data_IF_490522762348
#
_entry.id   IF_490522762348
#
_cell.length_a   1.000
_cell.length_b   1.000
_cell.length_c   1.000
_cell.angle_alpha   90.00
_cell.angle_beta   90.00
_cell.angle_gamma   90.00
#
_symmetry.space_group_name_H-M   'P 1'
#
loop_
_entity.id
_entity.type
_entity.pdbx_description
1 polymer ?
#
# COMPACT_ATOMS: atom_id res chain seq x y z
N UNK A 1 -39.39 31.48 86.03
CA UNK A 1 -38.11 31.95 84.66
C UNK A 1 -38.59 31.72 83.76
N UNK A 2 -39.15 32.72 82.40
CA UNK A 2 -39.89 32.78 81.22
C UNK A 2 -38.26 33.43 80.33
N UNK A 3 -37.93 32.88 79.53
CA UNK A 3 -38.02 33.53 78.13
C UNK A 3 -37.34 32.37 76.72
N UNK A 4 -38.70 32.42 76.09
CA UNK A 4 -38.48 32.03 74.48
C UNK A 4 -37.40 33.30 73.81
N UNK A 5 -37.13 33.30 72.38
CA UNK A 5 -37.02 32.16 71.31
C UNK A 5 -35.81 31.61 70.80
N UNK A 6 -36.25 31.21 70.17
CA UNK A 6 -35.31 30.56 68.58
C UNK A 6 -35.88 31.31 67.19
N UNK A 7 -34.85 31.76 66.69
CA UNK A 7 -35.13 32.58 65.64
C UNK A 7 -35.12 31.59 64.43
N UNK A 8 -36.49 31.83 63.49
CA UNK A 8 -36.70 31.28 62.64
C UNK A 8 -35.95 32.25 61.11
N UNK A 9 -35.53 31.33 60.25
CA UNK A 9 -34.88 31.94 58.88
C UNK A 9 -36.04 32.50 58.24
N UNK A 10 -35.92 34.04 57.61
CA UNK A 10 -36.81 34.74 56.63
C UNK A 10 -36.64 34.00 55.47
N UNK A 11 -37.69 34.45 54.69
CA UNK A 11 -37.99 33.82 52.96
C UNK A 11 -37.77 34.90 52.53
N UNK A 12 -36.92 34.91 51.57
CA UNK A 12 -36.88 36.01 50.89
C UNK A 12 -38.23 36.17 49.99
N UNK A 13 -38.69 37.56 49.87
CA UNK A 13 -39.69 37.57 48.94
C UNK A 13 -39.07 37.95 47.25
N UNK A 14 -39.45 37.63 46.63
CA UNK A 14 -40.01 37.51 44.89
C UNK A 14 -39.75 36.60 44.00
N UNK A 15 -40.30 35.33 44.37
CA UNK A 15 -40.24 34.50 43.02
C UNK A 15 -41.87 33.83 42.76
N UNK A 16 -42.28 34.83 42.30
CA UNK A 16 -43.63 33.66 41.78
C UNK A 16 -43.67 32.77 41.35
N UNK A 17 -44.32 31.79 42.30
CA UNK A 17 -44.41 30.35 41.45
C UNK A 17 -44.35 30.07 40.03
N UNK A 18 -45.20 30.42 39.31
CA UNK A 18 -45.02 30.44 37.83
C UNK A 18 -44.39 31.10 37.06
N UNK A 19 -43.18 31.91 38.13
CA UNK A 19 -41.92 32.24 37.52
C UNK A 19 -41.05 31.09 37.27
N UNK A 20 -41.10 30.64 38.44
CA UNK A 20 -40.54 29.50 38.97
C UNK A 20 -40.77 28.31 38.04
N UNK A 21 -41.78 28.05 37.84
CA UNK A 21 -41.95 26.99 36.69
C UNK A 21 -41.75 26.94 35.41
N UNK A 22 -41.91 28.44 34.95
CA UNK A 22 -41.58 28.59 33.17
C UNK A 22 -39.64 28.91 33.47
N UNK A 23 -38.62 29.17 34.41
CA UNK A 23 -37.74 28.60 34.65
C UNK A 23 -37.32 27.17 34.51
N UNK A 24 -37.77 26.83 35.29
CA UNK A 24 -37.51 24.74 35.10
C UNK A 24 -38.08 24.48 33.90
N UNK A 25 -38.85 24.54 33.09
CA UNK A 25 -39.60 24.24 31.92
C UNK A 25 -38.80 24.67 30.88
N UNK A 26 -38.31 26.34 30.56
CA UNK A 26 -36.98 26.72 30.10
C UNK A 26 -35.39 26.06 29.87
N UNK A 27 -35.52 25.51 31.15
CA UNK A 27 -34.04 24.98 31.69
C UNK A 27 -33.80 23.64 31.43
N UNK A 28 -35.20 22.89 31.24
CA UNK A 28 -34.97 21.45 31.13
C UNK A 28 -35.52 21.26 29.15
N UNK A 29 -36.19 21.95 29.00
CA UNK A 29 -35.79 22.09 26.97
C UNK A 29 -34.38 22.31 26.97
N UNK A 30 -33.61 23.21 27.60
CA UNK A 30 -31.98 23.77 27.01
C UNK A 30 -31.67 22.74 27.37
N UNK A 31 -31.62 21.79 28.36
CA UNK A 31 -31.12 20.97 28.90
C UNK A 31 -31.22 19.73 28.17
N UNK A 32 -31.70 19.37 27.22
CA UNK A 32 -32.57 18.48 26.64
C UNK A 32 -32.21 19.03 25.22
N UNK A 33 -32.35 19.88 24.52
CA UNK A 33 -31.63 20.41 23.44
C UNK A 33 -30.14 20.36 23.64
N UNK A 34 -29.36 20.88 24.32
CA UNK A 34 -28.21 20.50 24.58
C UNK A 34 -27.31 19.76 24.50
N UNK A 35 -28.01 18.51 25.39
CA UNK A 35 -27.72 16.79 25.89
C UNK A 35 -28.21 15.95 24.20
N UNK A 36 -29.28 16.12 23.77
CA UNK A 36 -29.28 15.82 22.35
C UNK A 36 -28.43 16.27 21.72
N UNK A 37 -28.51 17.36 21.57
CA UNK A 37 -26.91 17.80 20.48
C UNK A 37 -25.85 17.26 21.08
N UNK A 38 -25.14 17.35 22.19
CA UNK A 38 -23.94 16.69 22.25
C UNK A 38 -23.85 15.22 21.88
N UNK A 39 -25.31 14.41 21.99
CA UNK A 39 -24.59 12.81 22.13
C UNK A 39 -24.88 12.78 20.52
N UNK A 40 -25.84 13.18 19.74
CA UNK A 40 -25.51 13.95 18.25
C UNK A 40 -24.13 14.11 17.44
N UNK A 41 -23.68 15.09 17.86
CA UNK A 41 -22.96 15.66 17.21
C UNK A 41 -21.61 14.79 17.82
N UNK A 42 -21.50 14.59 19.56
CA UNK A 42 -20.64 13.67 19.86
C UNK A 42 -20.14 12.09 18.96
N UNK A 43 -21.69 11.62 18.69
CA UNK A 43 -21.51 10.14 17.99
C UNK A 43 -21.14 10.57 16.00
N UNK A 44 -21.03 11.60 15.83
CA UNK A 44 -21.02 12.27 14.53
C UNK A 44 -18.85 12.43 14.27
N UNK A 45 -18.44 12.37 15.59
CA UNK A 45 -17.31 13.14 15.33
C UNK A 45 -16.29 11.50 15.73
N UNK A 46 -17.36 10.58 16.35
CA UNK A 46 -16.54 9.05 16.60
C UNK A 46 -16.60 8.01 15.07
N UNK A 47 -17.22 8.66 13.91
CA UNK A 47 -17.33 8.18 12.62
C UNK A 47 -16.37 8.40 11.93
N UNK A 48 -15.50 7.87 12.28
CA UNK A 48 -14.08 8.20 11.39
C UNK A 48 -14.52 7.19 10.19
N UNK A 49 -14.41 7.73 8.73
CA UNK A 49 -14.93 7.35 7.96
C UNK A 49 -13.32 6.45 7.49
N UNK A 50 -13.52 5.04 7.35
CA UNK A 50 -12.60 4.28 7.02
C UNK A 50 -12.33 3.97 5.52
N UNK A 51 -12.09 5.46 4.89
CA UNK A 51 -11.73 5.84 3.66
C UNK A 51 -10.19 5.13 2.85
N UNK A 52 -9.70 4.65 3.84
CA UNK A 52 -8.23 4.07 3.55
C UNK A 52 -7.92 3.05 4.52
N UNK A 53 -8.13 1.57 3.50
CA UNK A 53 -7.66 0.16 4.67
C UNK A 53 -6.02 0.88 4.78
N UNK A 54 -5.68 0.01 6.05
CA UNK A 54 -4.03 0.65 6.30
C UNK A 54 -3.13 -0.04 5.32
N UNK A 55 -2.22 -0.09 5.21
CA UNK A 55 -0.77 -0.46 4.22
C UNK A 55 -0.75 -2.09 3.84
N UNK A 56 -1.15 -2.77 5.61
CA UNK A 56 -0.56 -4.23 5.98
C UNK A 56 -2.39 -4.89 5.66
N UNK A 57 -3.09 -4.30 5.33
CA UNK A 57 -4.15 -4.86 5.58
C UNK A 57 -4.79 -5.65 4.10
N UNK A 58 -4.80 -6.27 3.51
CA UNK A 58 -4.65 -7.09 2.24
C UNK A 58 -6.32 -7.35 1.75
N UNK A 59 -6.48 -7.27 0.72
CA UNK A 59 -8.02 -8.01 0.42
C UNK A 59 -8.27 -9.31 0.02
N UNK A 60 -8.88 -10.05 -0.09
CA UNK A 60 -9.14 -11.42 -0.39
C UNK A 60 -8.63 -11.65 -2.01
N UNK A 61 -8.39 -12.82 -2.38
CA UNK A 61 -8.56 -12.76 -4.04
C UNK A 61 -10.00 -12.89 -4.90
N UNK A 62 -9.40 -11.99 -5.70
CA UNK A 62 -10.58 -11.12 -6.64
C UNK A 62 -11.21 -10.06 -5.80
N UNK A 63 -10.89 -9.66 -4.91
CA UNK A 63 -11.72 -8.32 -4.69
C UNK A 63 -11.42 -7.31 -5.48
N UNK A 64 -12.66 -6.59 -5.73
CA UNK A 64 -12.91 -5.14 -6.67
C UNK A 64 -11.75 -3.70 -6.49
N UNK A 65 -11.93 -2.72 -7.10
CA UNK A 65 -11.07 -1.87 -6.30
C UNK A 65 -11.99 -1.22 -4.91
N UNK A 66 -11.20 -0.59 -4.06
CA UNK A 66 -11.58 -0.81 -2.73
C UNK A 66 -13.01 -0.01 -2.50
N UNK A 67 -13.15 1.14 -3.35
CA UNK A 67 -14.60 1.76 -3.42
C UNK A 67 -15.57 1.36 -3.99
N UNK A 68 -15.38 0.05 -4.74
CA UNK A 68 -16.18 -0.80 -5.59
C UNK A 68 -16.60 -1.63 -4.77
N UNK A 69 -15.24 -2.48 -3.87
CA UNK A 69 -15.35 -3.71 -3.07
C UNK A 69 -16.24 -3.15 -1.96
N UNK A 70 -16.22 -2.03 -1.28
CA UNK A 70 -16.65 -1.49 -0.04
C UNK A 70 -18.38 -1.18 -0.23
N UNK A 71 -18.71 -0.82 -1.50
CA UNK A 71 -20.20 -0.47 -1.55
C UNK A 71 -20.85 -1.79 -2.23
N UNK A 72 -20.57 -2.97 -2.56
CA UNK A 72 -20.71 -4.47 -2.98
C UNK A 72 -20.57 -5.11 -2.09
N UNK A 73 -19.86 -5.11 -0.92
CA UNK A 73 -19.62 -5.82 0.16
C UNK A 73 -20.55 -5.54 1.29
N UNK A 74 -21.66 -6.68 1.11
CA UNK A 74 -22.53 -6.91 2.72
C UNK A 74 -22.19 -7.58 4.03
N UNK A 75 -20.94 -7.27 3.91
CA UNK A 75 -20.26 -7.91 5.13
C UNK A 75 -21.14 -9.56 5.76
N UNK A 76 -21.03 -10.05 5.18
CA UNK A 76 -21.71 -11.65 5.41
C UNK A 76 -20.86 -12.63 6.11
N UNK A 77 -19.47 -12.41 5.95
CA UNK A 77 -18.59 -13.42 6.67
C UNK A 77 -18.36 -14.58 5.28
N UNK A 78 -19.45 -15.15 4.85
CA UNK A 78 -18.81 -16.06 3.97
C UNK A 78 -17.53 -16.62 3.28
N UNK A 79 -17.09 -15.62 2.91
CA UNK A 79 -15.51 -15.64 2.61
C UNK A 79 -14.78 -15.79 3.34
N UNK A 80 -14.89 -15.91 4.62
CA UNK A 80 -14.14 -16.25 6.08
C UNK A 80 -14.24 -17.36 6.39
N UNK A 81 -15.89 -17.55 6.68
CA UNK A 81 -16.09 -19.23 6.34
C UNK A 81 -15.40 -20.10 6.22
N UNK A 82 -15.29 -19.46 4.73
CA UNK A 82 -14.91 -20.65 3.96
C UNK A 82 -13.69 -20.93 3.34
N UNK A 83 -12.71 -19.91 3.81
CA UNK A 83 -11.49 -20.41 3.92
C UNK A 83 -10.64 -21.34 4.68
N UNK A 84 -10.15 -21.78 4.22
CA UNK A 84 -10.02 -23.17 5.01
C UNK A 84 -8.37 -23.17 5.72
N UNK A 85 -7.79 -22.04 5.72
CA UNK A 85 -6.80 -21.37 6.49
C UNK A 85 -6.52 -20.75 7.12
N UNK A 86 -8.06 -20.22 8.11
CA UNK A 86 -7.95 -19.01 8.65
C UNK A 86 -7.15 -17.70 8.45
N UNK A 87 -6.75 -16.97 6.70
CA UNK A 87 -6.06 -16.40 6.36
C UNK A 87 -6.90 -14.90 6.29
N UNK A 88 -8.17 -15.53 5.99
CA UNK A 88 -9.21 -14.04 6.47
C UNK A 88 -10.26 -13.74 7.54
N UNK A 89 -9.90 -12.43 8.43
CA UNK A 89 -10.83 -12.46 9.32
C UNK A 89 -11.27 -10.88 8.79
N UNK A 90 -12.96 -10.64 9.90
CA UNK A 90 -13.78 -9.87 9.81
C UNK A 90 -12.59 -8.54 10.32
N UNK A 91 -13.16 -7.23 9.59
CA UNK A 91 -12.59 -5.78 10.73
C UNK A 91 -13.19 -5.96 11.44
N UNK A 92 -13.03 -5.65 12.91
CA UNK A 92 -13.74 -4.97 14.03
C UNK A 92 -14.00 -4.26 13.81
N UNK A 93 -15.21 -3.52 14.34
CA UNK A 93 -15.71 -2.11 14.67
C UNK A 93 -14.73 -0.89 14.86
N UNK A 94 -14.89 -0.10 14.84
CA UNK A 94 -13.69 0.81 14.65
C UNK A 94 -12.24 0.57 14.77
N UNK A 95 -11.70 -0.50 14.06
CA UNK A 95 -10.67 -0.68 13.78
C UNK A 95 -10.49 0.39 12.32
N UNK A 96 -8.58 0.05 11.87
CA UNK A 96 -8.40 0.82 10.75
C UNK A 96 -9.13 0.26 9.47
N UNK A 97 -9.05 -0.45 9.44
CA UNK A 97 -10.03 -1.33 8.31
C UNK A 97 -11.29 -1.01 8.22
N UNK A 98 -12.33 -1.01 6.94
CA UNK A 98 -13.94 -0.69 7.22
C UNK A 98 -14.33 -2.04 8.16
N UNK A 99 -14.92 -1.45 9.33
CA UNK A 99 -15.45 -2.59 9.94
C UNK A 99 -16.69 -3.38 8.88
N UNK A 100 -16.29 -4.91 9.54
CA UNK A 100 -16.83 -6.03 8.56
C UNK A 100 -16.73 -6.23 7.68
N UNK A 101 -15.80 -5.91 7.00
CA UNK A 101 -14.89 -6.50 5.54
C UNK A 101 -14.11 -7.34 6.01
N UNK A 102 -13.85 -8.42 4.94
CA UNK A 102 -13.07 -9.58 5.12
C UNK A 102 -11.79 -9.01 5.02
N UNK A 103 -10.67 -8.99 5.39
CA UNK A 103 -9.02 -8.57 5.01
C UNK A 103 -8.03 -9.88 5.67
N UNK A 104 -6.84 -9.39 5.26
CA UNK A 104 -5.65 -10.38 5.71
C UNK A 104 -4.17 -9.90 5.89
N UNK A 105 -3.52 -10.45 7.02
CA UNK A 105 -2.10 -9.16 6.93
C UNK A 105 -1.24 -10.68 6.57
N UNK A 106 -0.12 -9.95 5.58
CA UNK A 106 0.24 -11.45 5.25
C UNK A 106 1.93 -11.62 5.50
N UNK A 107 1.67 -11.15 6.76
CA UNK A 107 3.11 -11.60 7.56
C UNK A 107 2.36 -12.45 9.07
N UNK A 108 1.13 -12.48 9.35
CA UNK A 108 0.60 -13.94 10.34
C UNK A 108 0.45 -14.72 9.29
N UNK A 109 -0.96 -14.69 8.59
CA UNK A 109 -1.05 -15.84 7.89
C UNK A 109 -1.58 -15.31 6.79
N UNK A 110 -0.45 -16.12 5.23
CA UNK A 110 -0.63 -15.20 4.32
C UNK A 110 -1.81 -16.57 3.85
N UNK A 111 -2.29 -15.57 2.14
CA UNK A 111 -3.22 -16.50 1.35
C UNK A 111 -2.31 -17.78 0.91
N UNK A 112 -2.23 -19.00 0.73
CA UNK A 112 -2.17 -19.93 0.50
C UNK A 112 -2.99 -20.52 -1.02
N UNK A 113 -3.34 -19.65 -1.26
CA UNK A 113 -3.22 -19.58 -3.15
C UNK A 113 -4.33 -21.17 -3.36
N UNK A 114 -5.16 -21.19 -3.07
CA UNK A 114 -6.39 -22.50 -3.22
C UNK A 114 -6.69 -22.29 -4.58
N UNK A 115 -6.67 -23.31 -5.32
CA UNK A 115 -6.51 -23.50 -7.01
C UNK A 115 -8.51 -23.34 -7.10
N UNK A 116 -9.39 -24.31 -5.99
CA UNK A 116 -10.60 -24.11 -6.52
C UNK A 116 -11.20 -22.43 -5.67
N UNK A 117 -10.70 -21.35 -4.70
CA UNK A 117 -10.93 -20.48 -4.68
C UNK A 117 -12.40 -20.07 -4.07
N UNK A 118 -12.42 -20.78 -2.80
CA UNK A 118 -13.68 -20.97 -2.76
C UNK A 118 -13.86 -19.52 -1.49
N UNK A 119 -13.58 -18.82 -1.18
CA UNK A 119 -13.53 -17.44 -0.92
C UNK A 119 -14.02 -16.49 -2.09
N UNK A 120 -14.02 -16.40 -3.26
CA UNK A 120 -14.56 -15.98 -3.81
C UNK A 120 -16.08 -16.68 -4.45
N UNK A 121 -16.18 -17.91 -4.65
CA UNK A 121 -17.36 -18.76 -4.89
C UNK A 121 -18.05 -18.39 -3.86
N UNK A 122 -18.06 -18.43 -3.00
CA UNK A 122 -19.01 -17.88 -1.26
C UNK A 122 -19.32 -16.72 -1.14
N UNK A 123 -19.06 -15.58 -2.12
CA UNK A 123 -19.34 -14.60 -2.64
C UNK A 123 -20.76 -13.92 -3.10
N UNK A 124 -21.77 -14.12 -2.63
CA UNK A 124 -23.06 -13.64 -3.33
C UNK A 124 -23.24 -12.56 -3.55
N UNK A 125 -22.56 -11.29 -3.85
CA UNK A 125 -22.92 -10.02 -4.08
C UNK A 125 -21.87 -9.79 -5.25
N UNK A 126 -20.68 -10.12 -5.74
CA UNK A 126 -19.88 -9.97 -6.63
C UNK A 126 -18.83 -9.24 -5.85
N UNK A 127 -18.79 -8.62 -4.76
CA UNK A 127 -17.79 -8.27 -4.13
C UNK A 127 -16.31 -8.80 -4.36
N UNK A 128 -16.27 -9.91 -4.40
CA UNK A 128 -15.04 -10.48 -4.83
C UNK A 128 -15.57 -11.25 -6.48
N UNK A 129 -14.48 -10.74 -7.57
CA UNK A 129 -15.05 -11.40 -8.98
C UNK A 129 -14.76 -12.63 -9.13
N UNK A 130 -16.67 -13.13 -9.49
CA UNK A 130 -16.74 -14.28 -9.70
C UNK A 130 -15.73 -14.87 -11.27
N UNK A 131 -15.79 -14.11 -11.65
CA UNK A 131 -14.61 -14.38 -13.18
C UNK A 131 -13.19 -14.69 -12.98
N UNK A 132 -12.96 -14.63 -11.76
CA UNK A 132 -11.05 -15.41 -11.51
C UNK A 132 -11.63 -16.50 -10.93
N UNK A 133 -10.93 -17.14 -12.51
CA UNK A 133 -10.97 -18.75 -12.03
C UNK A 133 -10.01 -19.35 -12.30
N UNK A 134 -8.92 -18.49 -12.13
CA UNK A 134 -7.03 -18.81 -11.78
C UNK A 134 -6.77 -18.05 -11.14
N UNK A 135 -6.25 -18.41 -9.64
CA UNK A 135 -5.85 -17.70 -8.70
C UNK A 135 -4.27 -17.09 -8.87
N UNK A 136 -3.64 -17.62 -9.87
CA UNK A 136 -2.69 -16.83 -9.95
C UNK A 136 -2.98 -15.58 -11.25
N UNK A 137 -4.09 -15.16 -11.11
CA UNK A 137 -4.71 -14.15 -11.85
C UNK A 137 -5.74 -12.96 -10.98
N UNK A 138 -5.12 -13.34 -9.78
CA UNK A 138 -5.55 -12.49 -8.48
C UNK A 138 -4.38 -11.48 -8.24
N UNK A 139 -4.88 -10.07 -7.96
CA UNK A 139 -4.16 -9.22 -7.72
C UNK A 139 -4.54 -8.94 -6.19
N UNK A 140 -4.41 -9.39 -4.94
CA UNK A 140 -4.42 -9.26 -3.78
C UNK A 140 -3.65 -7.60 -3.11
N UNK A 141 -2.52 -7.44 -3.47
CA UNK A 141 -1.55 -6.56 -3.76
C UNK A 141 -0.39 -6.48 -4.32
N UNK A 142 1.13 -6.27 -3.73
CA UNK A 142 2.13 -6.23 -4.62
C UNK A 142 2.98 -6.18 -3.43
N UNK A 143 4.07 -7.06 -3.57
CA UNK A 143 5.48 -7.45 -2.45
C UNK A 143 6.27 -6.40 -3.13
N UNK A 144 6.33 -5.48 -2.38
CA UNK A 144 7.88 -4.86 -2.16
C UNK A 144 9.02 -4.92 -1.46
N UNK A 145 10.19 -4.89 -1.98
CA UNK A 145 11.86 -4.99 -1.10
C UNK A 145 11.18 -4.09 -0.23
N UNK A 146 10.75 -3.29 0.74
CA UNK A 146 10.85 -2.15 1.66
C UNK A 146 12.28 -1.59 2.37
N UNK A 147 12.93 -2.74 2.37
CA UNK A 147 13.97 -2.62 3.22
C UNK A 147 15.27 -3.04 2.71
N UNK A 148 15.84 -2.20 1.65
CA UNK A 148 17.53 -2.69 0.97
C UNK A 148 18.62 -3.25 1.94
N UNK A 149 18.46 -2.16 3.30
CA UNK A 149 20.03 -2.29 3.94
C UNK A 149 19.74 -3.37 5.03
N UNK A 150 18.37 -3.87 5.84
CA UNK A 150 18.78 -5.05 6.40
C UNK A 150 18.25 -6.26 5.64
N UNK A 151 18.01 -6.33 4.34
CA UNK A 151 17.68 -7.69 3.27
C UNK A 151 19.31 -8.30 3.36
N UNK A 152 18.93 -9.66 3.95
CA UNK A 152 20.70 -10.44 3.81
C UNK A 152 21.35 -10.73 2.74
N UNK A 153 20.32 -10.94 1.51
CA UNK A 153 20.87 -10.39 0.16
C UNK A 153 21.81 -9.64 -0.27
N UNK A 154 20.98 -7.83 0.00
CA UNK A 154 21.93 -6.83 0.32
C UNK A 154 22.78 -6.48 1.06
N UNK A 155 23.30 -7.77 2.08
CA UNK A 155 24.30 -7.73 3.19
C UNK A 155 25.25 -8.81 3.02
N UNK A 156 25.48 -9.39 1.48
CA UNK A 156 26.22 -10.26 0.92
C UNK A 156 25.70 -11.64 1.58
N UNK A 157 24.75 -12.34 1.84
CA UNK A 157 24.05 -13.48 2.41
C UNK A 157 23.64 -13.77 1.54
N UNK A 158 23.86 -15.88 1.08
CA UNK A 158 22.59 -16.22 0.19
C UNK A 158 21.57 -16.72 0.91
N UNK A 159 20.23 -16.07 0.64
CA UNK A 159 18.99 -15.96 1.09
C UNK A 159 18.08 -15.99 -0.40
N UNK A 160 17.48 -17.51 -0.09
CA UNK A 160 16.48 -17.43 -1.38
C UNK A 160 15.03 -17.91 -0.70
N UNK A 161 14.84 -17.61 0.60
CA UNK A 161 13.49 -18.23 0.89
C UNK A 161 12.56 -17.26 0.32
N UNK A 162 12.16 -16.01 0.12
CA UNK A 162 10.89 -15.07 -0.29
C UNK A 162 10.97 -15.74 -1.60
N UNK A 163 12.10 -16.07 -2.19
CA UNK A 163 12.18 -16.75 -3.86
C UNK A 163 11.67 -18.01 -4.24
N UNK A 164 11.82 -18.75 -2.75
CA UNK A 164 11.63 -20.49 -3.18
C UNK A 164 9.74 -20.56 -2.69
N UNK A 165 9.34 -19.83 -1.59
CA UNK A 165 8.27 -20.07 -1.58
C UNK A 165 6.77 -19.20 -1.81
N UNK A 166 8.07 -18.43 -3.19
CA UNK A 166 6.76 -17.31 -4.03
C UNK A 166 6.14 -18.77 -5.13
N UNK A 167 4.51 -19.04 -5.36
CA UNK A 167 4.00 -19.83 -6.14
C UNK A 167 4.12 -19.63 -7.49
N UNK A 168 4.80 -18.28 -7.64
CA UNK A 168 4.67 -17.91 -8.89
C UNK A 168 6.21 -17.67 -9.33
N UNK A 169 7.16 -18.19 -9.08
CA UNK A 169 8.44 -18.47 -9.49
C UNK A 169 8.96 -17.94 -10.11
N UNK A 170 10.12 -17.31 -10.56
CA UNK A 170 10.89 -17.04 -11.75
C UNK A 170 9.56 -15.83 -12.87
N UNK A 171 8.88 -15.98 -12.40
CA UNK A 171 7.94 -14.63 -12.81
C UNK A 171 7.29 -13.47 -12.38
N UNK A 172 7.08 -13.64 -11.07
CA UNK A 172 6.71 -12.79 -9.56
C UNK A 172 7.69 -12.19 -8.95
N UNK A 173 8.71 -13.31 -8.85
CA UNK A 173 9.71 -12.78 -8.43
C UNK A 173 11.27 -12.98 -8.99
N UNK A 174 11.95 -13.06 -9.54
CA UNK A 174 13.32 -13.70 -9.83
C UNK A 174 14.86 -12.39 -8.59
N UNK A 175 15.80 -13.44 -9.11
CA UNK A 175 17.00 -13.41 -8.41
C UNK A 175 17.89 -12.61 -8.85
N UNK A 176 17.92 -11.35 -9.28
CA UNK A 176 19.28 -10.24 -10.41
C UNK A 176 20.43 -10.82 -9.54
N UNK A 177 21.37 -10.94 -10.10
CA UNK A 177 22.73 -11.01 -10.41
C UNK A 177 23.43 -10.25 -10.01
N UNK A 178 23.88 -9.18 -8.97
CA UNK A 178 24.59 -8.09 -9.39
C UNK A 178 26.21 -8.78 -8.40
N UNK A 179 27.38 -7.82 -9.18
CA UNK A 179 28.71 -7.55 -8.29
C UNK A 179 28.26 -7.17 -7.29
N UNK A 180 29.68 -7.95 -6.29
CA UNK A 180 29.48 -7.17 -5.01
C UNK A 180 30.76 -6.09 -5.24
N UNK A 181 30.64 -4.95 -4.75
CA UNK A 181 31.40 -3.67 -4.31
C UNK A 181 32.12 -4.09 -3.57
N UNK A 182 32.33 -4.53 -2.49
CA UNK A 182 32.51 -4.92 -0.80
C UNK A 182 34.02 -6.45 -1.15
N UNK A 183 33.37 -7.36 -2.40
CA UNK A 183 34.37 -8.19 -2.35
C UNK A 183 34.23 -8.54 -4.01
N UNK A 184 35.45 -8.70 -4.65
CA UNK A 184 35.57 -9.11 -5.84
C UNK A 184 35.16 -10.48 -6.33
N UNK A 185 34.85 -11.05 -6.00
CA UNK A 185 34.33 -12.61 -5.80
C UNK A 185 32.95 -12.94 -5.11
N UNK A 186 31.99 -12.38 -5.10
CA UNK A 186 31.03 -12.58 -4.73
C UNK A 186 30.28 -11.71 -5.60
N UNK A 187 28.70 -12.69 -5.89
CA UNK A 187 27.60 -11.55 -6.35
C UNK A 187 26.95 -11.70 -5.33
N UNK A 188 25.66 -10.68 -5.39
CA UNK A 188 24.48 -9.94 -4.69
C UNK A 188 23.78 -10.83 -5.33
N UNK A 189 22.71 -11.70 -5.14
CA UNK A 189 21.19 -12.43 -5.54
C UNK A 189 20.30 -11.45 -5.31
N UNK A 190 20.07 -10.61 -5.65
CA UNK A 190 18.47 -9.84 -5.50
C UNK A 190 17.79 -9.82 -6.08
N UNK A 191 16.81 -9.55 -4.52
CA UNK A 191 15.14 -10.26 -5.00
C UNK A 191 14.56 -9.04 -5.38
N UNK A 192 14.04 -9.14 -6.60
CA UNK A 192 13.06 -8.36 -7.82
C UNK A 192 11.87 -8.95 -7.80
N UNK A 193 10.94 -8.33 -7.06
CA UNK A 193 9.39 -8.23 -7.79
C UNK A 193 9.10 -7.58 -8.96
N UNK A 194 8.32 -8.78 -9.35
CA UNK A 194 7.58 -7.94 -10.98
C UNK A 194 5.92 -8.07 -10.80
N UNK A 195 5.66 -6.60 -10.74
CA UNK A 195 4.32 -5.90 -10.43
C UNK A 195 3.67 -6.77 -11.47
N UNK A 196 3.63 -7.31 -12.78
CA UNK A 196 2.93 -7.97 -13.38
C UNK A 196 2.44 -9.43 -13.34
N UNK A 197 3.20 -9.71 -12.62
CA UNK A 197 2.88 -11.36 -11.64
C UNK A 197 2.67 -11.32 -10.43
N UNK A 198 2.77 -10.64 -10.03
CA UNK A 198 2.65 -10.66 -8.38
C UNK A 198 1.39 -10.67 -7.92
N UNK A 199 0.60 -11.86 -7.12
CA UNK A 199 -0.58 -11.64 -6.82
C UNK A 199 -0.74 -11.09 -5.46
N UNK A 200 0.12 -10.98 -4.95
CA UNK A 200 0.38 -10.36 -3.46
C UNK A 200 -0.40 -11.15 -2.20
N UNK A 201 -0.34 -12.59 -2.35
CA UNK A 201 -0.51 -13.41 -1.53
C UNK A 201 0.20 -13.42 -0.26
N UNK A 202 1.36 -12.97 -0.10
CA UNK A 202 1.69 -12.74 1.60
C UNK A 202 2.86 -13.79 1.63
N UNK A 203 3.06 -14.79 0.65
CA UNK A 203 3.95 -15.68 0.96
C UNK A 203 5.25 -15.64 1.19
N UNK A 204 5.66 -14.13 1.04
CA UNK A 204 7.00 -13.97 0.84
C UNK A 204 7.31 -13.16 2.02
N UNK A 205 6.59 -12.38 2.57
CA UNK A 205 6.51 -11.83 3.65
C UNK A 205 6.45 -12.74 5.60
N UNK A 206 5.70 -13.46 4.88
CA UNK A 206 5.15 -14.45 5.76
C UNK A 206 7.04 -15.19 6.54
N UNK A 207 7.70 -15.52 5.21
CA UNK A 207 8.34 -16.41 5.00
C UNK A 207 10.31 -15.58 5.35
N UNK A 208 10.38 -14.75 5.17
CA UNK A 208 10.86 -13.58 5.64
C UNK A 208 11.77 -14.12 6.80
N UNK A 209 12.84 -14.40 7.14
CA UNK A 209 13.54 -14.99 8.18
C UNK A 209 13.84 -13.73 9.00
N UNK A 210 13.78 -12.65 8.75
CA UNK A 210 14.24 -11.20 9.81
C UNK A 210 12.82 -11.51 10.52
N UNK A 211 12.69 -10.02 11.63
CA UNK A 211 11.63 -10.44 13.38
C UNK A 211 11.28 -9.48 12.22
N UNK A 212 11.64 -8.09 11.70
CA UNK A 212 10.42 -7.48 10.88
C UNK A 212 10.90 -7.73 9.27
N UNK A 213 9.94 -8.05 8.51
CA UNK A 213 10.33 -8.48 7.03
C UNK A 213 11.05 -7.51 6.46
N UNK A 214 11.98 -7.57 5.54
CA UNK A 214 12.41 -6.83 4.70
C UNK A 214 11.85 -6.30 3.24
N UNK A 215 10.68 -7.39 2.89
CA UNK A 215 9.92 -7.55 1.82
C UNK A 215 8.22 -7.60 2.40
N UNK A 216 7.56 -6.75 1.96
CA UNK A 216 6.08 -6.48 3.00
C UNK A 216 5.34 -6.60 1.56
N UNK A 217 4.14 -7.12 1.90
CA UNK A 217 2.93 -7.25 0.63
C UNK A 217 1.78 -5.52 1.19
N UNK A 218 1.86 -4.87 0.10
CA UNK A 218 0.76 -3.35 0.20
C UNK A 218 -0.10 -3.34 -0.74
N UNK A 219 -1.04 -3.03 -0.60
CA UNK A 219 -2.01 -2.23 -2.15
C UNK A 219 -1.70 -1.86 -2.99
N UNK A 220 -1.93 -2.26 -4.29
CA UNK A 220 -0.81 -1.75 -5.55
C UNK A 220 -1.22 -0.20 -5.42
N UNK A 221 -1.87 0.51 -5.10
CA UNK A 221 -1.91 1.70 -5.09
C UNK A 221 -0.86 2.64 -4.04
N UNK A 222 -0.96 2.30 -3.18
CA UNK A 222 0.60 2.34 -2.07
C UNK A 222 2.05 1.79 -2.77
N UNK A 223 2.01 0.27 -3.09
CA UNK A 223 3.37 -0.07 -3.90
C UNK A 223 3.92 0.54 -5.45
N UNK A 224 2.72 0.39 -6.15
CA UNK A 224 3.45 1.10 -7.61
C UNK A 224 3.28 2.36 -7.76
N UNK A 225 3.94 3.07 -8.59
CA UNK A 225 4.08 4.36 -9.08
C UNK A 225 3.19 4.28 -10.45
N UNK A 226 3.16 5.39 -11.24
CA UNK A 226 2.03 5.51 -12.31
C UNK A 226 3.23 6.43 -13.47
N UNK A 227 3.43 6.25 -14.56
CA UNK A 227 4.17 6.57 -15.01
C UNK A 227 2.61 8.02 -15.56
N UNK A 228 3.38 8.75 -16.23
CA UNK A 228 2.53 10.14 -17.30
C UNK A 228 1.96 9.47 -18.12
N UNK A 229 0.35 10.22 -18.21
CA UNK A 229 -0.43 9.53 -19.81
C UNK A 229 0.90 10.35 -20.99
N UNK A 230 0.73 10.96 -21.06
CA UNK A 230 2.42 11.57 -22.18
C UNK A 230 3.34 10.99 -22.36
N UNK A 231 3.71 9.73 -20.90
CA UNK A 231 5.17 9.43 -21.42
C UNK A 231 5.19 8.22 -22.46
N UNK A 232 5.73 8.65 -23.19
CA UNK A 232 5.93 7.34 -24.44
C UNK A 232 7.15 6.58 -24.17
N UNK A 233 7.22 5.34 -24.15
CA UNK A 233 8.79 4.25 -24.18
C UNK A 233 8.92 4.19 -25.13
N UNK A 234 10.12 5.30 -26.03
CA UNK A 234 10.58 4.93 -27.16
C UNK A 234 10.55 3.54 -27.67
N UNK A 235 11.10 2.96 -26.75
CA UNK A 235 11.58 1.43 -26.99
C UNK A 235 10.67 0.35 -27.71
N UNK A 236 9.23 0.70 -26.63
CA UNK A 236 7.88 0.62 -26.97
C UNK A 236 7.46 0.57 -28.31
N UNK A 237 7.37 2.29 -28.42
CA UNK A 237 7.05 2.66 -29.38
C UNK A 237 7.71 2.34 -31.12
N UNK A 238 9.44 2.17 -30.37
CA UNK A 238 9.57 1.67 -32.12
C UNK A 238 9.43 0.21 -31.91
N UNK A 239 9.02 -0.98 -31.53
CA UNK A 239 8.61 -2.31 -31.61
C UNK A 239 7.14 -1.93 -32.63
N UNK A 240 6.43 -1.57 -32.30
CA UNK A 240 5.00 -1.19 -32.66
C UNK A 240 4.84 -0.28 -34.24
N UNK A 241 5.54 0.43 -34.05
CA UNK A 241 6.22 1.20 -35.69
C UNK A 241 6.90 0.81 -36.44
N UNK A 242 7.67 0.04 -36.00
CA UNK A 242 8.83 -0.84 -36.94
C UNK A 242 10.38 0.49 -36.97
N UNK A 243 10.21 1.15 -36.32
CA UNK A 243 11.02 2.67 -36.46
C UNK A 243 11.09 3.22 -35.46
N UNK A 244 11.92 4.22 -35.00
CA UNK A 244 11.97 4.68 -34.16
C UNK A 244 11.00 5.85 -34.60
N UNK A 245 10.00 6.87 -33.87
CA UNK A 245 9.15 7.85 -33.72
C UNK A 245 10.27 9.11 -33.65
N UNK A 246 11.12 9.51 -32.85
CA UNK A 246 12.24 10.19 -33.24
C UNK A 246 13.38 9.57 -34.18
N UNK A 247 13.43 10.39 -35.33
CA UNK A 247 14.28 10.46 -36.20
C UNK A 247 16.10 9.72 -36.00
N UNK A 248 16.45 9.25 -36.94
CA UNK A 248 17.79 8.27 -37.03
C UNK A 248 18.45 9.65 -36.70
N UNK A 249 19.18 9.10 -35.17
CA UNK A 249 19.94 10.19 -34.60
C UNK A 249 21.07 11.04 -35.37
N UNK A 250 20.93 12.19 -36.11
CA UNK A 250 21.79 12.76 -36.91
C UNK A 250 22.82 13.04 -36.11
N UNK A 251 23.94 12.11 -37.07
CA UNK A 251 25.51 12.06 -36.51
C UNK A 251 25.65 13.94 -37.02
N UNK A 252 25.95 14.20 -35.96
CA UNK A 252 26.59 15.49 -36.28
C UNK A 252 28.15 15.50 -36.56
N UNK A 253 28.51 16.01 -37.55
CA UNK A 253 29.96 15.89 -37.70
C UNK A 253 31.08 16.84 -36.71
N UNK A 254 31.47 15.38 -35.69
CA UNK A 254 32.49 16.01 -34.81
C UNK A 254 33.86 16.47 -35.42
N UNK A 255 33.54 17.75 -35.89
CA UNK A 255 35.11 18.45 -36.20
C UNK A 255 36.18 18.37 -35.61
N UNK A 256 37.18 17.29 -36.81
CA UNK A 256 38.39 16.81 -36.57
C UNK A 256 38.46 15.28 -35.85
N UNK A 257 37.30 14.35 -35.92
CA UNK A 257 36.92 13.30 -35.87
C UNK A 257 36.01 12.39 -36.83
N UNK A 258 36.02 13.06 -37.57
CA UNK A 258 35.44 12.81 -39.38
C UNK A 258 36.21 11.30 -39.29
N UNK A 259 35.40 10.29 -39.63
CA UNK A 259 35.69 9.06 -40.03
C UNK A 259 36.12 7.76 -38.77
N UNK A 260 36.20 8.78 -37.49
CA UNK A 260 36.65 7.74 -36.38
C UNK A 260 35.39 7.06 -36.16
N UNK A 261 35.73 6.14 -35.19
CA UNK A 261 34.45 5.02 -34.47
C UNK A 261 33.72 5.73 -33.49
N UNK A 262 32.57 5.81 -33.02
CA UNK A 262 32.14 5.87 -32.41
C UNK A 262 32.76 5.97 -30.61
N UNK A 263 33.38 6.78 -30.06
CA UNK A 263 33.78 6.39 -28.47
C UNK A 263 35.42 6.40 -29.09
N UNK A 264 36.07 6.57 -30.11
CA UNK A 264 37.61 6.64 -30.08
C UNK A 264 37.77 8.14 -30.13
N UNK A 265 38.13 8.85 -29.55
CA UNK A 265 38.83 10.27 -28.91
C UNK A 265 40.59 10.28 -29.01
N UNK A 266 40.77 9.30 -29.26
CA UNK A 266 42.38 9.15 -30.03
C UNK A 266 42.84 10.33 -30.85
N UNK A 267 43.32 11.43 -30.78
CA UNK A 267 43.46 12.51 -31.54
C UNK A 267 44.89 11.83 -32.43
N UNK A 268 44.56 11.91 -33.67
CA UNK A 268 46.54 11.64 -34.21
C UNK A 268 47.40 12.02 -33.85
N UNK A 269 48.29 11.65 -33.41
CA UNK A 269 49.99 12.39 -33.29
C UNK A 269 49.88 13.42 -34.14
N UNK A 270 49.80 14.85 -34.10
CA UNK A 270 50.26 15.51 -34.63
C UNK A 270 51.80 15.44 -35.39
N UNK A 271 52.02 15.60 -37.14
CA UNK A 271 52.76 15.25 -37.28
C UNK A 271 54.12 15.95 -36.77
N UNK A 272 55.22 14.95 -36.38
CA UNK A 272 56.22 15.40 -35.98
C UNK A 272 57.22 16.29 -36.61
N UNK A 273 57.05 17.42 -35.95
CA UNK A 273 57.55 18.93 -36.37
C UNK A 273 56.90 20.27 -35.51
N UNK A 274 55.56 19.89 -35.06
CA UNK A 274 55.34 21.15 -34.83
C UNK A 274 56.16 21.86 -33.30
N UNK A 275 56.94 22.51 -33.27
CA UNK A 275 57.46 23.25 -31.76
C UNK A 275 56.17 24.31 -31.20
N UNK A 276 56.00 23.66 -29.99
CA UNK A 276 54.56 24.13 -29.39
C UNK A 276 55.26 25.44 -29.07
N UNK A 277 56.52 26.00 -29.63
CA UNK A 277 57.59 27.39 -28.46
C UNK A 277 57.45 27.98 -27.58
N UNK A 278 56.80 26.76 -26.51
CA UNK A 278 56.73 26.12 -25.26
C UNK A 278 58.28 26.43 -24.57
N UNK A 279 58.07 27.95 -23.88
CA UNK A 279 59.44 27.54 -22.93
C UNK A 279 59.23 27.64 -21.64
N UNK A 280 60.10 26.84 -21.07
CA UNK A 280 59.35 26.52 -19.38
C UNK A 280 59.78 28.11 -18.89
#
# INVERSE_FOLDING_TARGET
MSTNPTAKPERNPDVSPASAARRKFLNGIAAAAGGGALLTFGSLLAVRPAAANPAQALRPPGALAEDEFLSACVRCGLCVRDCPYDTLVLAPVGSDVAGGTPYFRARSIPCEMCDDIPCVKACPTGALNPKLTDIHDARMGLAVLSDQETCLNFLGLRCDVCYRVCPVIDKAITLETLHNPRSDRHALLLPTVHSSHCTGCGKCEAACVLPEAAIKVMPVKLAKGALPDHYRKGWEEKQKHGGSLIGDQLEMPVRGLEGKAHGDVRVDTPPAGLDSGWKP
#
